data_IF_876710720036
#
_entry.id   IF_876710720036
#
_cell.length_a   1.000
_cell.length_b   1.000
_cell.length_c   1.000
_cell.angle_alpha   90.00
_cell.angle_beta   90.00
_cell.angle_gamma   90.00
#
_symmetry.space_group_name_H-M   'P 1'
#
loop_
_entity.id
_entity.type
_entity.pdbx_description
1 polymer ?
#
# COMPACT_ATOMS: atom_id res chain seq x y z
N UNK A 1 -13.36 7.44 -5.65
CA UNK A 1 -12.58 7.49 -4.89
C UNK A 1 -13.27 7.46 -3.25
N UNK A 2 -14.54 7.56 -3.15
CA UNK A 2 -15.36 7.21 -1.78
C UNK A 2 -15.40 5.54 -1.05
N UNK A 3 -15.39 4.61 -2.45
CA UNK A 3 -15.47 3.46 -1.81
C UNK A 3 -14.12 3.19 -1.55
N UNK A 4 -12.84 2.87 -1.62
CA UNK A 4 -11.92 3.25 -1.43
C UNK A 4 -11.51 3.87 0.16
N UNK A 5 -11.86 5.01 0.39
CA UNK A 5 -11.97 5.73 1.82
C UNK A 5 -12.93 4.74 2.74
N UNK A 6 -13.97 4.39 2.09
CA UNK A 6 -14.90 3.68 3.57
C UNK A 6 -14.40 2.47 3.52
N UNK A 7 -13.56 1.58 2.67
CA UNK A 7 -12.54 0.40 2.86
C UNK A 7 -11.70 0.55 3.59
N UNK A 8 -11.04 1.84 3.66
CA UNK A 8 -9.99 2.54 4.73
C UNK A 8 -10.30 2.29 5.98
N UNK A 9 -11.34 3.25 6.00
CA UNK A 9 -11.89 3.31 7.73
C UNK A 9 -12.38 1.90 8.34
N UNK A 10 -13.19 0.94 7.57
CA UNK A 10 -13.53 0.13 8.10
C UNK A 10 -12.45 -0.76 8.54
N UNK A 11 -11.03 -1.13 7.81
CA UNK A 11 -9.96 -1.91 7.73
C UNK A 11 -9.07 -1.22 8.81
N UNK A 12 -8.90 -0.22 8.72
CA UNK A 12 -7.64 0.77 9.48
C UNK A 12 -7.65 -0.13 11.08
N UNK A 13 -9.08 0.08 12.35
CA UNK A 13 -9.26 -0.52 13.15
C UNK A 13 -8.80 -2.06 13.10
N UNK A 14 -9.20 -2.98 12.23
CA UNK A 14 -9.38 -4.08 12.26
C UNK A 14 -7.73 -5.02 12.12
N UNK A 15 -7.27 -4.29 10.86
CA UNK A 15 -5.90 -4.18 10.54
C UNK A 15 -4.54 -4.13 11.44
N UNK A 16 -5.23 -3.00 12.22
CA UNK A 16 -4.32 -2.54 13.09
C UNK A 16 -4.34 -3.81 14.57
N UNK A 17 -4.84 -4.29 14.83
CA UNK A 17 -5.46 -5.18 16.19
C UNK A 17 -4.75 -6.67 15.61
N UNK A 18 -4.84 -6.89 14.02
CA UNK A 18 -4.10 -8.03 13.37
C UNK A 18 -3.01 -7.68 13.59
N UNK A 19 -2.28 -6.32 13.10
CA UNK A 19 -0.42 -6.62 12.85
C UNK A 19 -0.39 -6.55 14.32
N UNK A 20 -1.13 -5.91 15.34
CA UNK A 20 -0.44 -6.50 16.90
C UNK A 20 -0.10 -8.41 17.30
N UNK A 21 -1.15 -8.73 16.15
CA UNK A 21 -1.08 -10.35 16.45
C UNK A 21 -0.02 -11.04 15.90
N UNK A 22 -0.22 -10.66 14.54
CA UNK A 22 0.60 -11.27 13.30
C UNK A 22 1.81 -10.95 12.86
N UNK A 23 1.90 -9.53 13.58
CA UNK A 23 3.46 -8.89 13.10
C UNK A 23 2.84 -7.61 11.98
N UNK A 24 3.03 -6.10 12.29
CA UNK A 24 3.25 -5.36 11.28
C UNK A 24 4.05 -5.30 9.84
N UNK A 25 5.38 -6.29 9.85
CA UNK A 25 5.80 -6.44 8.74
C UNK A 25 5.17 -7.04 7.74
N UNK A 26 4.57 -8.47 8.45
CA UNK A 26 3.75 -9.42 7.50
C UNK A 26 2.59 -8.71 7.03
N UNK A 27 1.87 -7.97 7.60
CA UNK A 27 0.83 -7.25 7.34
C UNK A 27 1.18 -6.20 6.32
N UNK A 28 2.19 -5.58 5.99
CA UNK A 28 2.52 -4.63 5.32
C UNK A 28 2.50 -5.36 3.91
N UNK A 29 3.78 -6.98 4.19
CA UNK A 29 3.99 -7.60 3.13
C UNK A 29 2.32 -8.02 2.14
N UNK A 30 1.19 -8.50 2.84
CA UNK A 30 -0.04 -9.21 2.72
C UNK A 30 -0.73 -7.81 2.09
N UNK A 31 -0.77 -6.86 2.91
CA UNK A 31 -1.30 -5.74 1.65
C UNK A 31 -0.64 -4.93 0.89
N UNK A 32 0.38 -4.91 0.16
CA UNK A 32 0.90 -4.48 -0.70
C UNK A 32 0.59 -5.71 -1.82
N UNK A 33 0.78 -6.91 -1.60
CA UNK A 33 0.73 -8.17 -2.30
C UNK A 33 -1.03 -8.22 -2.70
N UNK A 34 -1.43 -8.04 -1.96
CA UNK A 34 -2.88 -7.98 -2.31
C UNK A 34 -3.65 -7.16 -3.09
N UNK A 35 -3.03 -5.37 -3.03
CA UNK A 35 -3.41 -4.61 -3.38
C UNK A 35 -2.82 -4.83 -4.83
N UNK A 36 -1.37 -4.78 -5.34
CA UNK A 36 -1.22 -5.32 -6.17
C UNK A 36 -2.01 -6.32 -7.04
N UNK A 37 -2.11 -7.46 -6.56
CA UNK A 37 -3.11 -8.27 -6.74
C UNK A 37 -4.40 -8.01 -7.67
N UNK A 38 -4.77 -6.75 -7.13
CA UNK A 38 -6.26 -6.39 -7.23
C UNK A 38 -6.08 -5.48 -7.86
N UNK A 39 -4.78 -4.84 -8.55
CA UNK A 39 -4.94 -4.16 -9.82
C UNK A 39 -4.55 -4.61 -11.49
N UNK A 40 -4.38 -5.80 -11.16
CA UNK A 40 -4.35 -6.96 -12.45
C UNK A 40 -5.91 -6.77 -12.89
N UNK A 41 -6.78 -6.85 -12.71
CA UNK A 41 -8.02 -7.04 -12.86
C UNK A 41 -8.45 -5.97 -12.98
N UNK A 42 -8.20 -4.93 -12.47
CA UNK A 42 -8.72 -3.30 -12.56
C UNK A 42 -8.23 -3.01 -13.90
N UNK A 43 -7.09 -3.90 -14.63
CA UNK A 43 -6.34 -2.91 -16.26
C UNK A 43 -7.51 -3.30 -16.88
N UNK A 44 -8.15 -4.66 -16.97
CA UNK A 44 -9.21 -5.56 -17.59
C UNK A 44 -10.90 -5.19 -16.98
N UNK A 45 -10.92 -4.13 -16.28
CA UNK A 45 -12.43 -4.37 -16.14
C UNK A 45 -13.24 -2.97 -17.21
N UNK A 46 -14.24 -3.25 -17.35
CA UNK A 46 -15.09 -3.02 -18.56
C UNK A 46 -16.59 -2.39 -17.81
N UNK A 47 -16.47 -2.91 -16.18
CA UNK A 47 -18.08 -2.21 -16.11
C UNK A 47 -17.54 -1.73 -14.70
N UNK A 48 -18.21 -0.60 -14.58
CA UNK A 48 -18.47 0.65 -13.58
C UNK A 48 -18.48 -0.21 -11.80
N UNK A 49 -19.94 -1.25 -11.57
CA UNK A 49 -19.98 -1.78 -10.54
C UNK A 49 -18.55 -2.41 -10.54
N UNK A 50 -18.04 -3.24 -10.78
CA UNK A 50 -16.81 -4.05 -10.89
C UNK A 50 -15.60 -3.32 -10.49
N UNK A 51 -15.05 -1.92 -10.81
CA UNK A 51 -14.34 -0.75 -10.48
C UNK A 51 -14.51 -0.67 -8.64
N UNK A 52 -15.80 -0.44 -8.90
CA UNK A 52 -16.28 0.46 -7.09
C UNK A 52 -15.70 -1.08 -6.31
N UNK A 53 -16.32 -2.40 -6.27
CA UNK A 53 -15.77 -3.15 -5.68
C UNK A 53 -14.38 -3.80 -5.69
N UNK A 54 -13.60 -3.46 -6.77
CA UNK A 54 -12.27 -3.76 -6.42
C UNK A 54 -11.20 -2.51 -5.57
N UNK A 55 -11.96 -1.27 -6.50
CA UNK A 55 -11.22 -0.51 -5.50
C UNK A 55 -11.71 -0.18 -3.87
N UNK A 56 -12.97 -0.76 -3.23
CA UNK A 56 -13.43 -1.29 -2.11
C UNK A 56 -12.47 -2.16 -1.30
N UNK A 57 -11.96 -3.39 -1.91
CA UNK A 57 -11.35 -4.09 -1.68
C UNK A 57 -10.15 -4.07 -1.62
N UNK A 58 -9.07 -3.33 -2.71
CA UNK A 58 -7.80 -2.10 -2.48
C UNK A 58 -8.16 -1.25 -1.47
N UNK A 59 -9.52 -0.70 -1.00
CA UNK A 59 -9.27 0.46 0.47
C UNK A 59 -8.99 -0.80 1.52
N UNK A 60 -9.60 -1.72 1.39
CA UNK A 60 -9.91 -2.54 2.46
C UNK A 60 -8.84 -3.33 3.14
N UNK A 61 -7.33 -3.79 1.47
CA UNK A 61 -6.16 -4.30 2.05
C UNK A 61 -5.15 -2.89 2.73
N UNK A 62 -5.26 -1.92 2.12
CA UNK A 62 -4.22 -0.74 2.30
C UNK A 62 -4.79 0.12 3.01
N UNK A 63 -5.61 -0.24 4.04
CA UNK A 63 -6.15 0.93 5.53
C UNK A 63 -5.41 0.62 6.60
N UNK A 64 -4.75 -0.48 6.92
CA UNK A 64 -3.99 -0.85 7.86
C UNK A 64 -2.43 -0.21 7.37
N UNK A 65 -2.02 -0.09 5.94
CA UNK A 65 -0.61 -0.30 6.03
C UNK A 65 -0.42 1.22 6.74
N UNK A 66 -0.64 2.30 6.52
CA UNK A 66 -0.10 3.51 7.43
C UNK A 66 0.30 3.67 8.85
N UNK A 67 -1.10 2.92 9.48
CA UNK A 67 -0.21 2.65 10.90
C UNK A 67 0.18 1.38 11.03
N UNK A 68 0.62 0.55 10.45
CA UNK A 68 1.40 -0.62 10.66
C UNK A 68 2.73 0.27 10.20
N UNK A 69 3.01 0.72 9.28
CA UNK A 69 4.38 1.92 8.75
C UNK A 69 4.82 2.43 10.21
N UNK A 70 4.00 2.95 10.96
CA UNK A 70 3.89 4.19 11.75
C UNK A 70 4.60 3.91 13.17
N UNK A 71 3.76 2.31 13.23
CA UNK A 71 3.87 1.62 14.49
C UNK A 71 5.54 0.64 14.40
N UNK A 72 5.72 0.44 12.84
CA UNK A 72 7.45 -0.26 13.03
C UNK A 72 8.25 0.65 13.30
N UNK A 73 7.91 1.84 13.08
CA UNK A 73 8.84 3.31 13.04
C UNK A 73 9.03 3.28 14.49
N UNK A 74 8.11 3.55 15.30
CA UNK A 74 8.07 3.57 16.30
C UNK A 74 8.56 2.60 17.31
N UNK A 75 8.54 1.09 17.00
CA UNK A 75 9.17 0.04 17.81
C UNK A 75 11.02 -0.53 17.22
N UNK A 76 10.79 0.27 16.31
CA UNK A 76 12.49 -0.08 15.48
C UNK A 76 13.41 0.63 15.39
N UNK A 77 12.95 2.27 15.77
CA UNK A 77 14.12 3.48 15.37
C UNK A 77 13.81 4.29 17.39
N UNK A 78 15.53 4.75 17.46
CA UNK A 78 15.45 5.26 18.79
C UNK A 78 14.86 6.33 18.74
N UNK A 79 14.38 6.35 20.12
CA UNK A 79 13.45 7.50 20.72
C UNK A 79 14.00 9.06 20.09
N UNK A 80 15.01 9.49 20.04
CA UNK A 80 15.51 10.67 19.72
C UNK A 80 15.12 10.90 18.24
N UNK A 81 14.81 9.42 17.04
CA UNK A 81 14.79 9.80 15.84
C UNK A 81 13.79 9.59 15.05
N UNK A 82 12.36 9.16 15.74
CA UNK A 82 10.86 8.78 15.51
C UNK A 82 10.37 9.88 14.88
N UNK A 83 10.89 11.25 15.01
CA UNK A 83 9.67 12.16 14.81
C UNK A 83 10.30 12.46 13.26
N UNK A 84 11.52 12.48 13.03
CA UNK A 84 12.23 12.60 12.08
C UNK A 84 12.24 11.49 10.99
N UNK A 85 11.99 10.31 10.79
CA UNK A 85 11.81 9.30 10.81
C UNK A 85 9.96 9.13 10.19
N UNK A 86 9.38 9.38 10.94
CA UNK A 86 7.73 9.73 10.72
C UNK A 86 7.66 10.81 9.97
N UNK A 87 8.32 12.00 9.90
CA UNK A 87 8.35 13.31 9.15
C UNK A 87 9.08 12.68 7.77
N UNK A 88 10.06 11.97 7.32
CA UNK A 88 10.08 11.72 6.26
C UNK A 88 9.32 10.48 5.50
N UNK A 89 8.77 9.88 6.32
CA UNK A 89 7.31 8.75 5.60
C UNK A 89 6.32 9.53 5.26
N UNK A 90 5.70 10.14 5.73
CA UNK A 90 4.62 11.73 5.71
C UNK A 90 5.44 12.31 4.42
N UNK A 91 6.47 12.84 4.19
CA UNK A 91 6.80 13.29 3.32
C UNK A 91 7.08 12.88 1.72
N UNK A 92 7.29 11.34 2.23
CA UNK A 92 7.56 10.88 0.90
C UNK A 92 5.96 10.71 0.19
N UNK A 93 5.29 10.44 1.30
CA UNK A 93 3.62 10.16 1.38
C UNK A 93 3.14 10.94 0.08
N UNK A 94 3.37 12.21 0.49
CA UNK A 94 2.81 13.63 0.00
C UNK A 94 3.87 13.10 -2.01
N UNK A 95 4.52 13.76 -1.67
CA UNK A 95 5.61 13.59 -2.90
C UNK A 95 5.02 12.14 -3.77
N UNK A 96 4.67 11.05 -3.68
CA UNK A 96 3.64 10.47 -3.88
C UNK A 96 2.66 10.65 -4.52
N UNK A 97 1.89 11.12 -3.67
CA UNK A 97 0.36 11.26 -3.91
C UNK A 97 0.82 12.92 -4.73
N UNK A 98 2.02 13.51 -5.34
CA UNK A 98 1.54 14.20 -6.29
C UNK A 98 2.55 13.86 -7.51
N UNK A 99 3.61 13.39 -7.49
CA UNK A 99 4.33 12.75 -8.61
C UNK A 99 3.42 11.73 -9.39
N UNK A 100 2.36 10.56 -8.25
CA UNK A 100 1.69 9.76 -9.02
C UNK A 100 0.64 9.48 -9.76
N UNK A 101 -0.09 10.94 -9.86
CA UNK A 101 -0.85 11.51 -10.83
C UNK A 101 -0.19 12.05 -11.74
N UNK A 102 1.05 12.78 -11.59
CA UNK A 102 1.39 13.60 -12.71
C UNK A 102 1.98 12.21 -13.76
N UNK A 103 3.05 11.16 -13.53
CA UNK A 103 3.73 10.06 -14.18
C UNK A 103 2.39 9.27 -14.62
N UNK A 104 1.36 8.87 -13.49
CA UNK A 104 0.16 7.78 -14.81
C UNK A 104 -0.48 8.64 -15.19
N UNK A 105 -0.88 10.16 -15.31
CA UNK A 105 -1.44 10.68 -16.44
C UNK A 105 -0.86 10.96 -17.88
N UNK A 106 0.55 11.12 -18.02
CA UNK A 106 1.58 10.95 -18.69
C UNK A 106 1.51 9.74 -19.03
N UNK A 107 1.99 8.54 -18.51
CA UNK A 107 1.98 7.24 -19.62
C UNK A 107 0.20 6.97 -19.50
N UNK A 108 -0.15 6.78 -19.13
CA UNK A 108 -2.20 6.81 -18.76
C UNK A 108 -2.51 7.56 -20.45
N UNK A 109 -1.95 8.81 -21.18
CA UNK A 109 -1.94 9.55 -21.69
C UNK A 109 -2.05 9.02 -23.14
N UNK A 110 -0.46 8.74 -22.86
CA UNK A 110 0.58 7.62 -24.29
C UNK A 110 0.38 6.73 -23.98
N UNK A 111 0.40 5.67 -23.53
CA UNK A 111 0.29 4.39 -23.66
C UNK A 111 -1.01 3.71 -23.09
N UNK A 112 -1.72 4.52 -22.41
CA UNK A 112 -2.95 4.04 -22.05
C UNK A 112 -3.06 3.58 -20.41
N UNK A 113 -4.08 3.55 -20.27
CA UNK A 113 -4.60 3.36 -18.83
C UNK A 113 -4.39 2.14 -18.18
N UNK A 114 -4.15 0.71 -18.70
CA UNK A 114 -3.85 -0.30 -18.59
C UNK A 114 -2.52 -0.47 -18.29
N UNK A 115 -1.72 0.11 -19.05
CA UNK A 115 -0.12 0.23 -19.13
C UNK A 115 -0.02 0.74 -17.56
N UNK A 116 -0.72 1.73 -17.09
CA UNK A 116 -0.61 2.71 -15.40
C UNK A 116 -0.68 1.42 -14.38
N UNK A 117 -1.79 0.82 -14.84
CA UNK A 117 -2.28 -0.16 -13.69
C UNK A 117 -1.64 -1.55 -13.60
N UNK A 118 -0.89 -1.90 -14.87
CA UNK A 118 -0.09 -2.84 -14.80
C UNK A 118 1.43 -2.62 -14.10
N UNK A 119 1.91 -1.08 -13.93
CA UNK A 119 3.17 -1.15 -13.81
C UNK A 119 3.19 -0.64 -12.38
N UNK A 120 1.80 -0.32 -11.85
CA UNK A 120 1.80 0.16 -10.34
C UNK A 120 1.86 -1.49 -9.70
N UNK A 121 0.97 -1.97 -10.11
CA UNK A 121 1.11 -3.24 -9.89
C UNK A 121 2.56 -4.13 -9.84
N UNK A 122 3.19 -4.22 -10.75
CA UNK A 122 4.52 -4.57 -10.71
C UNK A 122 5.75 -3.65 -9.75
N UNK A 123 5.19 -2.65 -9.53
CA UNK A 123 6.25 -1.59 -8.33
C UNK A 123 5.44 -2.35 -6.68
N UNK A 124 4.41 -2.44 -6.77
CA UNK A 124 3.70 -3.08 -5.42
C UNK A 124 4.06 -4.11 -5.31
N UNK A 125 4.25 -5.43 -6.04
CA UNK A 125 4.95 -6.69 -6.18
C UNK A 125 5.88 -6.79 -5.35
N UNK A 126 6.83 -6.03 -6.56
CA UNK A 126 8.35 -6.03 -6.10
C UNK A 126 8.53 -4.94 -4.86
N UNK A 127 7.91 -4.31 -4.15
CA UNK A 127 8.06 -4.11 -2.51
C UNK A 127 7.36 -4.61 -1.53
N UNK A 128 6.47 -5.50 -2.27
CA UNK A 128 6.34 -6.49 -1.35
C UNK A 128 6.91 -7.92 -1.39
N UNK A 129 7.84 -8.41 -2.39
CA UNK A 129 8.90 -9.27 -1.76
C UNK A 129 9.91 -8.69 -2.14
N UNK A 130 10.79 -7.72 -1.76
CA UNK A 130 11.72 -7.07 -0.84
C UNK A 130 10.87 -6.46 0.66
N UNK A 131 10.19 -6.74 1.12
CA UNK A 131 9.78 -6.65 2.41
C UNK A 131 9.56 -7.93 2.52
N UNK A 132 9.57 -9.01 1.69
CA UNK A 132 9.33 -10.13 2.34
C UNK A 132 10.94 -10.66 2.53
N UNK A 133 11.74 -10.81 1.68
CA UNK A 133 13.13 -10.98 1.94
C UNK A 133 13.86 -10.22 3.06
N UNK A 134 13.52 -8.97 3.42
CA UNK A 134 13.88 -8.55 4.93
C UNK A 134 13.64 -9.07 5.86
N UNK A 135 12.02 -9.14 5.92
CA UNK A 135 11.57 -10.05 7.12
C UNK A 135 12.50 -11.85 7.46
N UNK A 136 13.08 -12.48 6.74
CA UNK A 136 13.68 -13.82 6.40
C UNK A 136 14.56 -13.40 6.52
N UNK A 137 15.37 -12.42 6.98
CA UNK A 137 16.63 -12.33 7.27
C UNK A 137 16.93 -11.84 8.50
N UNK A 138 15.85 -10.85 8.79
CA UNK A 138 15.65 -10.46 10.04
C UNK A 138 14.76 -11.61 11.48
N UNK A 139 14.63 -12.91 10.84
CA UNK A 139 14.02 -14.16 11.65
C UNK A 139 15.33 -14.95 11.40
N UNK A 140 16.22 -15.02 10.97
CA UNK A 140 17.61 -15.82 11.26
C UNK A 140 18.72 -15.31 11.42
N UNK A 141 18.57 -14.35 12.41
CA UNK A 141 19.31 -13.43 13.41
C UNK A 141 19.18 -13.61 14.80
#
# INVERSE_FOLDING_TARGET
MAAAALGSIISASWLGKLADRIGHLRIITLALTAAGLLLIPQAFVTSGWQLIALRFLMGLALGGLLPCIAAVIRHRVPEGMVGSILGYSVAAQFAGQFIGPLIGGFVGGHIGMRAVFLATSCILLAGAAWNFKIHRQSATR
#
